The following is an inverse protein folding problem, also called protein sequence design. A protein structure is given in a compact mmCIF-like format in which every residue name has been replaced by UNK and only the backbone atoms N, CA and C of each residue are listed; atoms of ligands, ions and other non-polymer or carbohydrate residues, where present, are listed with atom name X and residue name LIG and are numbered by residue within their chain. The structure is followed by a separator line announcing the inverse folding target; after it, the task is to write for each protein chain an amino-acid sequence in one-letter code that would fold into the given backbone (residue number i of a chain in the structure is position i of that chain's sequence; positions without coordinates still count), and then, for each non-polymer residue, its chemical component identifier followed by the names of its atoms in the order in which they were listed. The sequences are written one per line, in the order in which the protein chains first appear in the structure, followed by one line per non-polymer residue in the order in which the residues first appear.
data_IF_294881294320
#
_entry.id   IF_294881294320
#
_cell.length_a   1.000
_cell.length_b   1.000
_cell.length_c   1.000
_cell.angle_alpha   90.00
_cell.angle_beta   90.00
_cell.angle_gamma   90.00
#
_symmetry.space_group_name_H-M   'P 1'
#
loop_
_entity.id
_entity.type
_entity.pdbx_description
1 polymer ?
#
# COMPACT_ATOMS: atom_id res chain seq x y z
N UNK A 1 25.41 44.26 -20.05
CA UNK A 1 24.74 43.35 -19.35
C UNK A 1 24.08 43.90 -18.33
N UNK A 2 22.57 44.29 -18.59
CA UNK A 2 21.82 43.69 -19.78
C UNK A 2 20.35 43.28 -19.21
N UNK A 3 19.56 44.44 -19.04
CA UNK A 3 18.11 43.95 -18.66
C UNK A 3 17.71 42.59 -19.41
N UNK A 4 18.04 42.51 -20.30
CA UNK A 4 17.32 41.70 -20.98
C UNK A 4 17.54 39.81 -20.98
N UNK A 5 18.97 39.99 -20.39
CA UNK A 5 19.21 38.73 -19.46
C UNK A 5 18.95 38.14 -18.27
N UNK A 6 18.52 39.31 -17.80
CA UNK A 6 17.71 39.24 -16.21
C UNK A 6 16.23 38.49 -16.71
N UNK A 7 15.58 39.24 -17.92
CA UNK A 7 14.68 39.14 -18.14
C UNK A 7 13.99 37.75 -18.59
N UNK A 8 15.09 37.06 -19.43
CA UNK A 8 15.11 35.97 -20.29
C UNK A 8 15.74 34.40 -19.14
N UNK A 9 15.89 34.89 -17.70
CA UNK A 9 16.68 33.89 -16.99
C UNK A 9 15.03 33.59 -16.10
N UNK A 10 14.33 35.00 -15.91
CA UNK A 10 13.07 35.18 -14.86
C UNK A 10 11.60 34.13 -15.94
N UNK A 11 11.86 34.51 -17.44
CA UNK A 11 11.24 33.26 -17.66
C UNK A 11 10.98 32.01 -17.72
N UNK A 12 12.49 31.70 -18.04
CA UNK A 12 13.04 30.23 -17.79
C UNK A 12 12.27 29.99 -16.25
N UNK A 13 12.93 30.41 -15.10
CA UNK A 13 12.47 30.13 -14.43
C UNK A 13 11.26 30.00 -13.94
N UNK A 14 10.58 30.90 -14.63
CA UNK A 14 8.89 30.74 -14.93
C UNK A 14 8.12 29.12 -15.12
N UNK A 15 8.83 29.34 -16.09
CA UNK A 15 8.58 28.07 -17.27
C UNK A 15 8.60 26.96 -16.28
N UNK A 16 9.91 26.67 -15.79
CA UNK A 16 10.33 25.32 -14.69
C UNK A 16 9.52 25.28 -14.18
N UNK A 17 9.14 26.28 -12.83
CA UNK A 17 8.23 26.14 -12.24
C UNK A 17 6.88 25.87 -12.33
N UNK A 18 5.86 26.22 -13.71
CA UNK A 18 5.20 25.88 -14.12
C UNK A 18 4.92 24.46 -14.38
N UNK A 19 6.39 23.79 -15.29
CA UNK A 19 6.26 22.68 -15.42
C UNK A 19 6.33 22.07 -14.33
N UNK A 20 6.96 22.12 -13.36
CA UNK A 20 7.28 21.22 -11.86
C UNK A 20 5.86 21.37 -11.40
N UNK A 21 4.96 22.56 -11.29
CA UNK A 21 3.81 22.18 -11.02
C UNK A 21 2.69 21.55 -11.85
N UNK A 22 2.63 21.57 -12.59
CA UNK A 22 1.83 20.84 -13.42
C UNK A 22 1.87 19.16 -13.46
N UNK A 23 3.28 19.32 -13.50
CA UNK A 23 3.55 17.10 -13.93
C UNK A 23 3.24 17.20 -12.13
N UNK A 24 3.51 17.69 -10.71
CA UNK A 24 3.06 17.37 -9.87
C UNK A 24 1.31 17.67 -9.77
N UNK A 25 1.11 18.33 -10.10
CA UNK A 25 -0.06 17.81 -10.30
C UNK A 25 -0.77 16.55 -10.95
N UNK A 26 -0.67 16.47 -12.27
CA UNK A 26 -0.34 15.38 -12.80
C UNK A 26 -0.39 14.25 -12.63
N UNK A 27 0.96 14.45 -11.47
CA UNK A 27 1.22 12.51 -10.90
C UNK A 27 0.05 12.43 -9.91
N UNK A 28 0.13 13.55 -8.69
CA UNK A 28 -1.28 13.47 -7.85
C UNK A 28 -2.39 13.17 -8.19
N UNK A 29 -2.78 13.41 -9.48
CA UNK A 29 -4.13 12.99 -10.21
C UNK A 29 -4.04 11.54 -10.41
N UNK A 30 -3.16 10.73 -10.83
CA UNK A 30 -2.73 9.88 -11.08
C UNK A 30 -2.44 8.76 -10.21
N UNK A 31 -1.98 9.26 -9.11
CA UNK A 31 -1.48 8.50 -7.62
C UNK A 31 -3.21 8.25 -6.98
N UNK A 32 -4.37 9.10 -7.03
CA UNK A 32 -5.38 9.19 -6.58
C UNK A 32 -6.02 8.49 -7.53
N UNK A 33 -6.21 8.19 -8.79
CA UNK A 33 -7.32 7.30 -9.19
C UNK A 33 -6.52 5.79 -9.11
N UNK A 34 -5.51 5.62 -9.20
CA UNK A 34 -4.78 4.34 -8.64
C UNK A 34 -5.02 3.93 -7.44
N UNK A 35 -5.26 4.93 -6.32
CA UNK A 35 -5.36 4.08 -4.79
C UNK A 35 -7.25 4.03 -5.12
N UNK A 36 -7.57 4.99 -6.21
CA UNK A 36 -9.15 4.66 -5.57
C UNK A 36 -9.37 3.65 -6.37
N UNK A 37 -8.82 3.06 -7.39
CA UNK A 37 -8.98 1.62 -8.32
C UNK A 37 -8.57 0.17 -7.62
N UNK A 38 -7.48 0.72 -6.48
CA UNK A 38 -7.41 -0.41 -5.42
C UNK A 38 -8.25 -0.46 -4.15
N UNK A 39 -8.83 0.93 -3.87
CA UNK A 39 -9.79 0.50 -2.89
C UNK A 39 -11.39 0.10 -3.34
N UNK A 40 -11.36 0.26 -4.53
CA UNK A 40 -12.75 0.05 -5.41
C UNK A 40 -12.18 -1.81 -5.19
N UNK A 41 -11.51 -2.15 -5.05
CA UNK A 41 -10.95 -3.87 -5.00
C UNK A 41 -10.87 -4.72 -4.16
N UNK A 42 -10.58 -3.63 -2.91
CA UNK A 42 -10.25 -4.22 -1.68
C UNK A 42 -11.81 -4.40 -0.82
N UNK A 43 -11.75 -5.97 -0.34
CA UNK A 43 -12.73 -6.34 0.42
C UNK A 43 -12.70 -5.97 1.84
N UNK A 44 -13.56 -6.79 2.75
CA UNK A 44 -13.17 -6.85 4.09
C UNK A 44 -12.25 -7.17 4.55
N UNK A 45 -12.12 -7.19 5.94
CA UNK A 45 -11.18 -7.88 6.94
C UNK A 45 -12.01 -9.26 6.93
N UNK A 46 -10.66 -10.84 6.45
CA UNK A 46 -10.88 -11.49 6.51
C UNK A 46 -10.36 -12.10 8.24
N UNK A 47 -11.26 -12.28 9.18
CA UNK A 47 -11.31 -13.37 10.61
C UNK A 47 -9.88 -12.33 11.44
N UNK A 48 -9.38 -11.06 10.99
CA UNK A 48 -8.65 -10.61 12.27
C UNK A 48 -9.15 -10.18 13.09
N UNK A 49 -8.80 -11.19 13.83
CA UNK A 49 -9.23 -11.05 15.46
C UNK A 49 -8.14 -9.83 16.31
N UNK A 50 -8.39 -8.65 16.00
CA UNK A 50 -7.31 -7.94 16.79
C UNK A 50 -7.43 -8.47 18.28
N UNK A 51 -6.05 -8.59 18.99
CA UNK A 51 -5.73 -8.67 20.31
C UNK A 51 -6.68 -7.02 20.85
N UNK A 52 -7.08 -7.03 22.15
CA UNK A 52 -7.47 -6.07 22.84
C UNK A 52 -6.30 -4.48 22.23
N UNK A 53 -5.09 -4.90 22.94
CA UNK A 53 -4.20 -3.70 22.61
C UNK A 53 -4.22 -3.13 21.22
N UNK A 54 -4.72 -3.73 20.10
CA UNK A 54 -4.44 -3.48 18.84
C UNK A 54 -5.83 -2.94 18.41
N UNK A 55 -6.97 -3.30 19.43
CA UNK A 55 -8.43 -2.65 19.08
C UNK A 55 -8.08 -1.12 18.65
N UNK A 56 -7.49 -0.11 19.42
CA UNK A 56 -7.28 0.96 19.68
C UNK A 56 -6.48 1.73 18.10
N UNK A 57 -5.78 0.60 17.43
CA UNK A 57 -5.13 1.14 15.94
C UNK A 57 -6.39 0.75 14.94
N UNK A 58 -7.08 -0.38 14.92
CA UNK A 58 -8.10 -0.82 14.52
C UNK A 58 -9.56 0.92 14.79
N UNK A 59 -9.22 1.30 15.40
CA UNK A 59 -10.03 2.50 15.40
C UNK A 59 -9.26 3.61 14.53
N UNK A 60 -8.27 3.82 15.10
CA UNK A 60 -7.52 4.81 14.26
C UNK A 60 -7.55 4.52 12.87
N UNK A 61 -7.72 3.38 12.25
CA UNK A 61 -7.45 2.78 10.60
C UNK A 61 -9.09 2.84 10.16
N UNK A 62 -10.30 2.73 11.21
CA UNK A 62 -11.33 2.51 10.78
C UNK A 62 -11.89 3.13 11.86
N UNK A 63 -12.27 4.26 11.49
CA UNK A 63 -13.30 5.47 11.71
C UNK A 63 -14.82 4.70 12.06
N UNK A 64 -15.53 4.47 11.14
CA UNK A 64 -16.58 3.77 10.74
C UNK A 64 -16.40 2.17 11.56
N UNK A 65 -17.18 2.30 12.86
CA UNK A 65 -16.95 0.82 13.79
C UNK A 65 -18.15 0.10 12.94
N UNK A 66 -19.12 0.68 12.09
CA UNK A 66 -20.05 -0.02 11.89
C UNK A 66 -19.21 -1.09 10.39
N UNK A 67 -18.55 -0.30 9.82
CA UNK A 67 -18.03 -0.83 8.42
C UNK A 67 -16.60 -1.54 8.18
N UNK A 68 -16.68 -2.77 8.37
CA UNK A 68 -15.48 -3.69 8.24
C UNK A 68 -14.86 -3.45 6.95
N UNK A 69 -14.74 -2.12 6.47
CA UNK A 69 -14.03 -2.03 5.54
C UNK A 69 -13.38 -0.65 5.50
N UNK A 70 -11.96 -1.05 5.12
CA UNK A 70 -10.76 -0.11 4.87
C UNK A 70 -11.26 0.96 3.99
N UNK A 71 -10.82 2.24 4.48
CA UNK A 71 -10.96 3.29 2.76
C UNK A 71 -9.68 3.91 2.90
N UNK A 72 -9.18 3.72 2.09
CA UNK A 72 -7.90 4.27 1.32
C UNK A 72 -7.58 5.34 0.98
N UNK A 73 -9.03 6.43 0.85
CA UNK A 73 -9.47 8.27 0.59
C UNK A 73 -9.71 8.67 1.78
N UNK A 74 -9.57 7.96 2.89
CA UNK A 74 -9.14 8.68 4.44
C UNK A 74 -8.25 9.06 4.40
N UNK A 75 -8.65 10.77 5.30
CA UNK A 75 -7.12 11.36 5.25
C UNK A 75 -6.39 10.34 6.26
N UNK A 76 -4.99 10.38 6.32
CA UNK A 76 -4.09 9.28 6.77
C UNK A 76 -3.69 9.78 8.47
N UNK A 77 -3.95 9.04 9.33
CA UNK A 77 -3.57 9.81 10.95
C UNK A 77 -2.73 10.35 11.60
N UNK A 78 -1.40 10.77 10.76
CA UNK A 78 -0.37 11.03 11.18
C UNK A 78 -0.24 12.74 10.03
N UNK A 79 -0.79 12.47 9.44
CA UNK A 79 -0.56 13.73 8.23
C UNK A 79 -0.94 14.88 8.28
N UNK A 80 0.48 15.87 7.45
CA UNK A 80 0.22 17.39 7.65
C UNK A 80 -0.52 18.06 6.01
N UNK A 81 -0.95 18.63 6.77
CA UNK A 81 -2.32 18.66 5.40
C UNK A 81 -1.62 18.90 4.10
N UNK A 82 -2.55 18.16 3.28
CA UNK A 82 -2.46 18.13 1.72
C UNK A 82 -1.90 17.02 0.94
N UNK A 83 -0.67 16.32 1.66
CA UNK A 83 -0.14 15.47 1.46
C UNK A 83 -1.43 14.22 1.70
N UNK A 84 -1.29 13.10 -0.21
CA UNK A 84 -2.23 12.08 -0.02
C UNK A 84 -1.47 11.06 -0.52
N UNK A 85 -2.39 10.10 0.41
CA UNK A 85 -2.23 8.18 0.19
C UNK A 85 -1.18 8.18 -1.26
N UNK A 86 -0.33 7.64 -1.04
CA UNK A 86 0.23 7.41 -2.57
C UNK A 86 1.26 5.85 -2.72
N UNK A 87 0.50 4.90 -3.65
CA UNK A 87 1.18 4.06 -3.94
C UNK A 87 2.69 3.78 -4.13
N UNK A 88 3.42 3.36 -3.34
CA UNK A 88 4.71 2.85 -4.02
C UNK A 88 4.72 1.66 -4.60
N UNK A 89 4.71 0.64 -4.38
CA UNK A 89 4.99 -0.60 -5.06
C UNK A 89 3.56 -1.60 -4.67
N UNK A 90 3.29 -2.43 -5.68
CA UNK A 90 2.57 -3.32 -5.48
C UNK A 90 3.27 -5.00 -5.93
N UNK A 91 2.70 -5.82 -5.32
CA UNK A 91 2.83 -7.28 -6.52
C UNK A 91 2.47 -8.49 -5.45
N UNK A 92 1.85 -9.38 -6.05
CA UNK A 92 2.11 -10.95 -5.63
C UNK A 92 3.63 -11.25 -4.49
N UNK A 93 3.06 -11.60 -3.33
CA UNK A 93 4.43 -11.99 -2.37
C UNK A 93 3.90 -13.43 -1.67
N UNK A 94 4.74 -14.19 -1.59
CA UNK A 94 4.60 -15.52 -0.84
C UNK A 94 4.73 -15.00 0.71
N UNK A 95 3.73 -15.44 1.74
CA UNK A 95 3.73 -15.01 3.08
C UNK A 95 4.08 -16.41 3.63
N UNK A 96 5.11 -16.71 4.68
CA UNK A 96 5.57 -17.91 4.94
C UNK A 96 5.27 -17.43 6.14
N UNK A 97 4.09 -18.56 6.93
CA UNK A 97 3.84 -18.65 8.76
C UNK A 97 4.16 -19.92 8.76
N UNK A 98 4.71 -19.90 10.57
CA UNK A 98 5.01 -21.24 11.12
C UNK A 98 5.00 -22.44 10.23
N UNK A 99 3.54 -22.66 10.09
CA UNK A 99 3.23 -24.26 9.31
C UNK A 99 2.79 -23.99 7.88
N UNK A 100 2.62 -23.07 7.53
CA UNK A 100 1.84 -22.36 6.17
C UNK A 100 2.60 -21.68 5.32
N UNK A 101 2.49 -21.71 3.55
CA UNK A 101 3.38 -20.73 2.93
C UNK A 101 1.78 -20.34 1.93
N UNK A 102 1.33 -19.41 1.95
CA UNK A 102 0.08 -18.24 1.52
C UNK A 102 0.85 -17.61 0.50
N UNK A 103 -0.29 -17.58 -0.65
CA UNK A 103 0.13 -16.85 -1.82
C UNK A 103 -0.75 -15.07 -1.16
N UNK A 104 -0.31 -14.33 -1.47
CA UNK A 104 -1.00 -13.07 -1.02
C UNK A 104 -0.38 -11.82 -1.52
N UNK A 105 -1.29 -10.89 -2.08
CA UNK A 105 -1.32 -9.75 -2.75
C UNK A 105 -0.99 -8.46 -1.66
N UNK A 106 0.14 -7.69 -1.92
CA UNK A 106 0.63 -6.34 -1.16
C UNK A 106 0.65 -5.25 -1.76
N UNK A 107 0.28 -4.55 -0.77
CA UNK A 107 0.24 -3.42 -1.15
C UNK A 107 1.30 -2.19 -0.45
N UNK A 108 2.38 -1.15 -1.20
CA UNK A 108 3.13 -0.28 -0.30
C UNK A 108 2.91 0.65 -0.24
N UNK A 109 2.12 1.72 0.25
CA UNK A 109 1.56 2.95 0.39
C UNK A 109 2.65 3.74 1.34
N UNK A 110 2.24 4.99 1.18
CA UNK A 110 3.97 6.29 1.73
C UNK A 110 3.07 6.02 3.32
N UNK A 111 2.55 5.71 3.73
CA UNK A 111 1.77 5.46 4.90
C UNK A 111 1.57 3.95 5.83
N UNK A 112 1.65 3.47 5.01
CA UNK A 112 1.51 1.79 5.29
C UNK A 112 1.56 0.61 4.56
N UNK A 113 1.89 -0.38 4.81
CA UNK A 113 1.81 -2.03 4.17
C UNK A 113 0.43 -2.27 4.35
N UNK A 114 -0.09 -3.32 3.39
CA UNK A 114 -1.11 -3.89 3.59
C UNK A 114 -1.29 -4.98 2.55
N UNK A 115 -1.32 -6.35 3.35
CA UNK A 115 -1.46 -7.82 3.05
C UNK A 115 -3.21 -8.04 2.24
N UNK A 116 -3.36 -8.44 1.46
CA UNK A 116 -4.58 -9.02 0.92
C UNK A 116 -4.47 -10.46 0.83
N UNK A 117 -5.57 -11.20 0.57
CA UNK A 117 -5.89 -12.33 -0.33
C UNK A 117 -6.47 -12.35 -1.25
N UNK A 118 -6.12 -12.96 -2.58
CA UNK A 118 -7.23 -12.74 -3.46
C UNK A 118 -8.52 -13.84 -3.33
N UNK A 119 -9.50 -13.51 -3.06
CA UNK A 119 -10.88 -14.17 -2.66
C UNK A 119 -10.66 -15.23 -4.21
N UNK A 120 -10.61 -16.48 -3.88
CA UNK A 120 -10.57 -17.51 -4.99
C UNK A 120 -12.33 -17.59 -5.43
N UNK A 121 -12.42 -17.63 -6.46
CA UNK A 121 -14.03 -18.09 -7.16
C UNK A 121 -14.57 -18.85 -6.01
N UNK A 122 -15.49 -19.09 -5.98
CA UNK A 122 -16.37 -20.26 -5.41
C UNK A 122 -16.05 -21.17 -6.80
N UNK A 123 -15.67 -22.04 -7.02
CA UNK A 123 -15.80 -23.33 -8.38
C UNK A 123 -14.85 -23.23 -9.53
N UNK A 124 -13.42 -22.32 -9.44
CA UNK A 124 -12.52 -22.87 -10.54
C UNK A 124 -11.20 -23.39 -9.72
N UNK A 125 -10.91 -24.38 -10.10
CA UNK A 125 -9.31 -25.22 -9.86
C UNK A 125 -8.32 -24.17 -9.99
N UNK A 126 -7.41 -24.98 -9.40
CA UNK A 126 -5.91 -24.15 -9.88
C UNK A 126 -5.46 -23.35 -11.10
N UNK A 127 -5.53 -22.01 -11.29
CA UNK A 127 -5.02 -21.75 -12.33
C UNK A 127 -3.70 -20.53 -12.44
N UNK A 128 -3.06 -20.41 -12.14
CA UNK A 128 -1.39 -20.00 -12.50
C UNK A 128 -1.29 -18.09 -12.06
N UNK A 129 -1.31 -17.68 -11.12
CA UNK A 129 -0.90 -16.39 -10.26
C UNK A 129 0.20 -15.71 -11.64
N UNK A 130 -0.49 -15.17 -12.75
CA UNK A 130 0.36 -15.03 -13.62
C UNK A 130 -0.43 -13.56 -14.75
N UNK A 131 -1.40 -13.06 -14.14
CA UNK A 131 -1.96 -11.96 -14.74
C UNK A 131 -2.41 -10.82 -14.09
N UNK A 132 -1.52 -9.90 -12.97
CA UNK A 132 -1.74 -8.24 -13.21
C UNK A 132 -0.53 -7.97 -13.42
N UNK A 133 -0.26 -7.81 -14.96
CA UNK A 133 0.75 -6.54 -15.45
C UNK A 133 0.11 -5.98 -16.46
N UNK A 134 -1.05 -5.06 -16.68
CA UNK A 134 -1.34 -4.08 -17.44
C UNK A 134 -2.31 -4.27 -18.09
N UNK A 135 -3.40 -3.83 -18.10
CA UNK A 135 -4.26 -3.03 -19.74
C UNK A 135 -5.53 -2.19 -19.43
N UNK A 136 -5.03 -1.42 -19.94
CA UNK A 136 -6.89 -0.56 -19.57
C UNK A 136 -7.65 -1.32 -21.18
N UNK A 137 -9.11 -0.83 -20.54
CA UNK A 137 -10.29 -1.28 -21.17
C UNK A 137 -10.47 -2.77 -20.77
N UNK A 138 -11.54 -3.15 -19.89
CA UNK A 138 -12.49 -3.73 -20.41
C UNK A 138 -13.78 -4.03 -18.94
N UNK A 139 -14.79 -3.51 -19.98
CA UNK A 139 -16.10 -3.66 -19.43
C UNK A 139 -16.52 -4.63 -19.27
N UNK A 140 -17.21 -5.61 -18.33
CA UNK A 140 -17.89 -6.81 -18.53
C UNK A 140 -17.71 -7.53 -16.92
N UNK A 141 -18.80 -7.79 -15.96
CA UNK A 141 -19.16 -9.17 -15.04
C UNK A 141 -18.49 -8.43 -13.64
N UNK A 142 -19.19 -7.83 -12.69
CA UNK A 142 -19.37 -7.11 -11.91
C UNK A 142 -19.45 -8.73 -11.02
N UNK A 143 -18.84 -9.74 -10.93
CA UNK A 143 -18.27 -11.04 -9.70
C UNK A 143 -17.09 -10.52 -9.25
N UNK A 144 -17.62 -10.16 -7.16
CA UNK A 144 -17.16 -10.23 -6.29
C UNK A 144 -15.29 -10.98 -5.95
N UNK A 145 -14.99 -10.44 -6.76
CA UNK A 145 -13.13 -10.74 -6.72
C UNK A 145 -12.38 -9.48 -5.61
N UNK A 146 -13.54 -9.32 -4.48
CA UNK A 146 -12.68 -8.12 -4.10
C UNK A 146 -11.26 -9.09 -3.01
N UNK A 147 -10.51 -8.16 -3.20
CA UNK A 147 -9.14 -8.69 -2.13
C UNK A 147 -9.41 -8.65 -0.70
N UNK A 148 -9.38 -9.83 -0.12
CA UNK A 148 -9.94 -9.53 1.56
C UNK A 148 -8.57 -9.17 1.87
N UNK A 149 -8.93 -8.50 3.36
CA UNK A 149 -7.41 -8.36 3.89
C UNK A 149 -7.14 -9.47 5.01
N UNK A 150 -5.99 -9.57 5.03
CA UNK A 150 -5.33 -10.70 5.95
C UNK A 150 -5.07 -10.52 6.99
N UNK A 151 -4.57 -9.22 7.35
CA UNK A 151 -4.02 -8.43 8.35
C UNK A 151 -4.23 -7.02 8.52
N UNK A 152 -4.35 -6.42 9.64
CA UNK A 152 -4.10 -4.70 9.76
C UNK A 152 -3.02 -4.09 9.11
N UNK A 153 -3.87 -3.13 8.85
CA UNK A 153 -2.49 -2.30 7.54
C UNK A 153 -1.52 -2.12 8.85
N UNK A 154 -0.22 -2.19 8.32
CA UNK A 154 1.12 -2.22 9.36
C UNK A 154 1.64 -1.15 8.67
N UNK A 155 1.48 0.12 9.94
CA UNK A 155 2.25 1.23 9.77
C UNK A 155 3.92 1.44 9.27
N UNK A 156 4.21 2.23 7.95
CA UNK A 156 5.54 1.87 7.44
C UNK A 156 6.46 2.09 8.98
N UNK A 157 6.13 3.22 9.58
CA UNK A 157 7.04 3.59 10.47
C UNK A 157 7.20 2.30 11.75
N UNK A 158 7.07 1.33 11.75
CA UNK A 158 7.00 0.29 12.13
C UNK A 158 7.06 -1.15 11.54
N UNK A 159 7.72 -0.80 10.43
CA UNK A 159 8.06 -1.75 9.58
C UNK A 159 9.68 -1.71 9.94
N UNK A 160 10.12 -3.25 10.08
CA UNK A 160 11.70 -3.22 10.12
C UNK A 160 11.80 -4.70 9.36
N UNK A 161 12.46 -4.27 7.89
CA UNK A 161 12.63 -5.20 7.43
C UNK A 161 14.58 -5.75 7.44
N UNK A 162 14.54 -6.98 7.37
CA UNK A 162 15.56 -8.30 7.52
C UNK A 162 15.59 -9.62 6.61
N UNK A 163 17.05 -9.69 5.66
CA UNK A 163 17.12 -10.58 5.03
C UNK A 163 16.93 -11.87 5.79
N UNK A 164 16.35 -12.78 5.03
CA UNK A 164 15.91 -13.99 5.34
C UNK A 164 16.41 -15.28 5.00
N UNK A 165 17.96 -15.82 5.95
CA UNK A 165 18.34 -16.82 5.46
C UNK A 165 17.67 -17.70 5.77
N UNK A 166 17.80 -18.78 4.60
CA UNK A 166 16.97 -20.21 4.44
C UNK A 166 17.37 -20.97 5.13
N UNK A 167 18.91 -21.03 5.41
CA UNK A 167 19.92 -22.02 6.05
C UNK A 167 19.87 -21.45 7.73
N UNK A 168 19.63 -20.30 8.10
CA UNK A 168 19.07 -20.11 9.57
C UNK A 168 18.64 -20.81 10.60
N UNK A 169 19.28 -22.51 10.48
CA UNK A 169 19.14 -22.84 12.52
C UNK A 169 19.61 -22.08 13.62
N UNK A 170 18.93 -21.54 14.72
CA UNK A 170 18.90 -20.89 15.67
C UNK A 170 20.87 -20.95 15.71
N UNK A 171 21.16 -19.27 15.84
CA UNK A 171 22.44 -18.74 16.41
C UNK A 171 21.42 -18.35 17.57
N UNK A 172 21.39 -18.43 19.16
CA UNK A 172 21.23 -17.67 20.07
C UNK A 172 22.70 -17.04 19.90
N UNK A 173 22.88 -16.09 19.81
CA UNK A 173 23.80 -15.08 20.31
C UNK A 173 23.24 -14.61 21.67
N UNK A 174 23.38 -15.20 22.44
CA UNK A 174 23.43 -14.75 24.11
C UNK A 174 24.82 -14.81 24.69
N UNK A 175 25.01 -13.20 24.48
CA UNK A 175 26.92 -12.81 25.51
C UNK A 175 26.37 -12.34 25.98
N UNK A 176 26.09 -12.20 27.73
CA UNK A 176 26.00 -11.09 28.29
C UNK A 176 27.32 -10.87 28.70
N UNK A 177 27.44 -9.70 29.07
CA UNK A 177 29.16 -9.52 29.57
C UNK A 177 28.78 -9.84 30.63
N UNK A 178 29.89 -10.63 31.02
CA UNK A 178 30.10 -10.70 32.45
C UNK A 178 31.55 -9.61 33.04
N UNK A 179 31.40 -9.39 34.34
CA UNK A 179 31.76 -7.56 35.00
C UNK A 179 33.09 -7.59 34.58
#
# INVERSE_FOLDING_TARGET
MGQAEFTCLRHIQKVATFVNRVNSKLHNQEQEERVRQINDHIGPYENVIAPPELTSILQEYNRDSMSNRLNLLEDMPLHVRGYRRQIIQQGPMKMKDAKNSQDVYCYLFSDMFLITKCGKRSGSTATSLSSMTNDAQSNRGTSNLSNKILKLPIRIDRINVREYDRRGGSSNSNTEPSI
#
